data_IF_345888823260
#
_entry.id   IF_345888823260
#
_cell.length_a   1.000
_cell.length_b   1.000
_cell.length_c   1.000
_cell.angle_alpha   90.00
_cell.angle_beta   90.00
_cell.angle_gamma   90.00
#
_symmetry.space_group_name_H-M   'P 1'
#
loop_
_entity.id
_entity.type
_entity.pdbx_description
1 polymer ?
#
# COMPACT_ATOMS: atom_id res chain seq x y z
N UNK A 1 -28.55 6.77 15.07
CA UNK A 1 -27.99 6.94 13.35
C UNK A 1 -28.98 7.38 12.39
N UNK A 2 -29.19 8.15 11.72
CA UNK A 2 -30.06 8.55 11.24
C UNK A 2 -29.73 7.49 9.78
N UNK A 3 -30.38 6.74 9.31
CA UNK A 3 -30.53 5.58 8.38
C UNK A 3 -30.06 6.28 7.20
N UNK A 4 -31.18 7.30 7.01
CA UNK A 4 -31.61 7.94 5.35
C UNK A 4 -30.22 8.61 5.19
N UNK A 5 -29.20 8.97 5.80
CA UNK A 5 -28.33 10.19 5.45
C UNK A 5 -26.79 9.73 5.77
N UNK A 6 -27.07 8.16 5.57
CA UNK A 6 -25.41 7.27 5.12
C UNK A 6 -25.18 7.28 3.67
N UNK A 7 -24.30 7.97 2.97
CA UNK A 7 -23.95 7.94 1.63
C UNK A 7 -22.27 7.56 1.87
N UNK A 8 -21.80 6.86 1.16
CA UNK A 8 -20.48 6.41 1.20
C UNK A 8 -19.95 7.50 -0.15
N UNK A 9 -19.03 7.76 -0.11
CA UNK A 9 -18.45 8.86 -1.10
C UNK A 9 -16.95 7.83 -1.78
N UNK A 10 -16.61 6.74 -1.18
CA UNK A 10 -15.38 6.59 -1.33
C UNK A 10 -15.17 5.00 -0.73
N UNK A 11 -14.34 4.33 -1.36
CA UNK A 11 -14.01 2.88 -0.03
C UNK A 11 -13.76 3.03 1.06
N UNK A 12 -13.19 4.29 1.37
CA UNK A 12 -12.55 4.56 2.81
C UNK A 12 -13.39 5.15 3.61
N UNK A 13 -14.61 5.62 3.07
CA UNK A 13 -15.84 5.55 4.39
C UNK A 13 -16.63 4.42 4.50
N UNK A 14 -16.62 3.43 3.49
CA UNK A 14 -17.11 2.31 3.93
C UNK A 14 -16.25 1.88 4.87
N UNK A 15 -15.37 1.32 4.59
CA UNK A 15 -13.99 0.74 5.54
C UNK A 15 -14.03 1.18 7.08
N UNK A 16 -14.41 2.31 6.80
CA UNK A 16 -14.66 3.14 8.37
C UNK A 16 -15.71 2.92 9.26
N UNK A 17 -16.84 2.83 8.55
CA UNK A 17 -18.29 2.70 8.73
C UNK A 17 -17.87 1.19 9.34
N UNK A 18 -17.39 0.40 8.33
CA UNK A 18 -17.37 -1.26 8.36
C UNK A 18 -16.81 -1.57 10.40
N UNK A 19 -15.83 -0.86 10.38
CA UNK A 19 -14.69 -0.79 11.37
C UNK A 19 -15.52 -0.52 12.77
N UNK A 20 -16.39 0.87 12.77
CA UNK A 20 -17.43 0.65 13.96
C UNK A 20 -18.39 -0.39 13.80
N UNK A 21 -18.76 -0.68 13.08
CA UNK A 21 -19.94 -2.03 12.86
C UNK A 21 -19.11 -3.27 13.65
N UNK A 22 -18.18 -3.33 13.23
CA UNK A 22 -16.93 -4.63 14.04
C UNK A 22 -17.27 -4.05 15.33
N UNK A 23 -16.31 -3.18 15.76
CA UNK A 23 -16.18 -2.94 16.73
C UNK A 23 -17.37 -2.29 18.23
N UNK A 24 -18.51 -2.14 17.64
CA UNK A 24 -20.04 -2.02 18.25
C UNK A 24 -20.76 -3.27 18.60
N UNK A 25 -21.04 -3.77 16.96
CA UNK A 25 -21.49 -4.93 16.86
C UNK A 25 -21.09 -6.37 17.15
N UNK A 26 -19.80 -6.42 16.75
CA UNK A 26 -18.75 -7.15 16.63
C UNK A 26 -18.89 -8.10 15.57
N UNK A 27 -18.10 -9.74 14.84
CA UNK A 27 -18.37 -10.17 13.94
C UNK A 27 -19.32 -10.52 13.34
N UNK A 28 -20.54 -11.29 13.68
CA UNK A 28 -20.95 -11.77 13.20
C UNK A 28 -22.43 -10.87 12.49
N UNK A 29 -22.68 -9.83 12.73
CA UNK A 29 -23.46 -8.96 12.74
C UNK A 29 -22.66 -8.11 11.57
N UNK A 30 -21.71 -8.07 11.46
CA UNK A 30 -20.54 -7.26 10.82
C UNK A 30 -20.39 -8.15 9.64
N UNK A 31 -20.24 -9.57 9.86
CA UNK A 31 -20.45 -10.24 8.54
C UNK A 31 -21.65 -10.38 7.90
N UNK A 32 -23.03 -10.75 8.00
CA UNK A 32 -24.11 -10.12 7.81
C UNK A 32 -24.37 -9.07 7.31
N UNK A 33 -23.99 -7.80 7.77
CA UNK A 33 -24.12 -6.50 7.12
C UNK A 33 -23.18 -6.36 5.70
N UNK A 34 -22.16 -7.03 5.96
CA UNK A 34 -21.07 -7.03 4.56
C UNK A 34 -22.16 -7.53 3.37
N UNK A 35 -22.39 -9.29 3.68
CA UNK A 35 -23.43 -9.74 2.71
C UNK A 35 -23.91 -8.97 2.34
N UNK A 36 -25.28 -8.19 2.81
CA UNK A 36 -26.40 -7.66 2.55
C UNK A 36 -25.98 -6.23 2.21
N UNK A 37 -24.44 -5.63 2.35
CA UNK A 37 -24.29 -4.59 1.46
C UNK A 37 -24.06 -5.37 -0.02
N UNK A 38 -23.61 -6.53 0.02
CA UNK A 38 -22.50 -6.96 -1.42
C UNK A 38 -24.10 -7.30 -1.75
N UNK A 39 -25.32 -7.91 -1.67
CA UNK A 39 -25.70 -8.28 -2.50
C UNK A 39 -26.53 -6.83 -3.29
N UNK A 40 -26.83 -6.09 -2.51
CA UNK A 40 -27.72 -4.58 -3.02
C UNK A 40 -26.32 -4.23 -3.86
N UNK A 41 -25.62 -4.09 -4.04
CA UNK A 41 -24.27 -3.30 -4.96
C UNK A 41 -24.60 -4.01 -5.76
N UNK A 42 -24.40 -5.45 -5.81
CA UNK A 42 -24.51 -6.61 -7.31
C UNK A 42 -26.06 -6.06 -7.86
N UNK A 43 -26.98 -6.25 -7.13
CA UNK A 43 -28.18 -5.41 -7.79
C UNK A 43 -28.29 -4.48 -8.69
N UNK A 44 -27.58 -2.91 -7.65
CA UNK A 44 -27.86 -1.94 -8.06
C UNK A 44 -26.65 -1.76 -9.33
N UNK A 45 -25.24 -2.34 -9.13
CA UNK A 45 -24.69 -2.28 -10.52
C UNK A 45 -25.09 -3.54 -11.64
N UNK A 46 -25.86 -4.46 -11.39
CA UNK A 46 -26.74 -5.05 -12.27
C UNK A 46 -27.40 -4.38 -13.62
N UNK A 47 -28.31 -3.41 -12.27
CA UNK A 47 -29.64 -2.28 -12.83
C UNK A 47 -28.52 -0.87 -13.93
N UNK A 48 -27.46 -0.68 -13.08
CA UNK A 48 -27.03 0.64 -13.62
C UNK A 48 -26.57 -0.02 -14.89
N UNK A 49 -26.46 -0.82 -15.17
CA UNK A 49 -25.72 -1.31 -16.67
C UNK A 49 -24.53 -0.59 -17.23
N UNK A 50 -23.58 -0.42 -16.82
CA UNK A 50 -22.37 -0.08 -16.66
C UNK A 50 -21.99 -0.67 -17.91
N UNK A 51 -21.56 0.06 -18.78
CA UNK A 51 -20.65 -0.27 -20.03
C UNK A 51 -19.49 0.45 -20.28
N UNK A 52 -18.41 -0.27 -21.23
CA UNK A 52 -17.50 0.96 -21.53
C UNK A 52 -17.52 1.25 -22.86
N UNK A 53 -17.19 1.70 -23.66
CA UNK A 53 -17.17 2.45 -25.29
C UNK A 53 -15.70 3.20 -25.13
N UNK A 54 -15.33 2.99 -26.49
CA UNK A 54 -13.98 3.89 -26.86
C UNK A 54 -14.87 5.58 -26.75
N UNK A 55 -16.11 6.00 -27.52
CA UNK A 55 -16.58 7.04 -26.62
C UNK A 55 -16.57 7.26 -25.25
N UNK A 56 -16.43 6.77 -24.21
CA UNK A 56 -16.51 7.40 -22.96
C UNK A 56 -14.84 8.12 -22.62
N UNK A 57 -14.26 7.58 -23.65
CA UNK A 57 -12.49 8.50 -22.95
C UNK A 57 -12.40 9.29 -24.44
N UNK A 58 -13.04 10.30 -24.21
CA UNK A 58 -12.58 11.90 -24.68
C UNK A 58 -10.87 11.84 -24.84
N UNK A 59 -10.59 12.33 -25.98
CA UNK A 59 -8.81 12.27 -26.30
C UNK A 59 -8.68 13.51 -26.00
N UNK A 60 -7.57 13.75 -24.50
CA UNK A 60 -7.20 15.43 -24.11
C UNK A 60 -5.49 15.42 -24.62
N UNK A 61 -6.02 16.36 -25.41
CA UNK A 61 -5.03 16.97 -26.40
C UNK A 61 -3.68 17.55 -25.35
N UNK A 62 -2.56 17.23 -25.51
CA UNK A 62 -1.09 17.63 -24.48
C UNK A 62 -0.09 18.29 -25.28
N UNK A 63 -0.34 19.70 -25.49
CA UNK A 63 1.01 20.13 -26.03
C UNK A 63 1.97 20.82 -25.31
N UNK A 64 2.23 20.44 -24.35
CA UNK A 64 3.07 20.91 -23.16
C UNK A 64 3.60 19.93 -22.57
N UNK A 65 3.52 18.24 -23.17
CA UNK A 65 4.23 17.12 -23.17
C UNK A 65 5.12 16.79 -24.67
N UNK A 66 6.15 17.01 -24.63
CA UNK A 66 6.96 16.93 -25.62
C UNK A 66 8.28 16.00 -25.27
N UNK A 67 9.58 15.18 -26.03
CA UNK A 67 10.26 14.59 -25.85
C UNK A 67 11.58 15.53 -24.96
N UNK A 68 11.29 17.04 -24.61
CA UNK A 68 11.77 18.12 -24.64
C UNK A 68 12.15 18.34 -22.67
N UNK A 69 11.20 17.64 -22.69
CA UNK A 69 10.50 17.92 -20.90
C UNK A 69 11.11 16.48 -20.55
N UNK A 70 11.70 16.40 -19.15
CA UNK A 70 12.13 15.73 -18.52
C UNK A 70 11.54 14.39 -17.69
N UNK A 71 11.75 13.08 -17.26
CA UNK A 71 11.09 12.37 -17.23
C UNK A 71 9.79 12.44 -16.44
N UNK A 72 10.65 13.19 -15.14
CA UNK A 72 9.97 13.10 -13.64
C UNK A 72 9.06 14.58 -13.88
N UNK A 73 9.37 15.73 -14.74
CA UNK A 73 8.67 16.63 -14.77
C UNK A 73 7.33 16.58 -15.77
N UNK A 74 7.55 15.23 -16.68
CA UNK A 74 6.62 14.32 -17.66
C UNK A 74 5.27 14.05 -16.68
N UNK A 75 6.23 13.28 -15.64
CA UNK A 75 5.13 12.28 -14.80
C UNK A 75 4.29 13.35 -13.89
N UNK A 76 4.81 14.27 -13.60
CA UNK A 76 4.07 15.41 -12.32
C UNK A 76 3.35 15.97 -13.47
N UNK A 77 3.59 16.68 -14.64
CA UNK A 77 2.27 16.96 -15.76
C UNK A 77 1.42 15.99 -16.06
N UNK A 78 1.76 15.20 -16.39
CA UNK A 78 0.85 13.68 -16.29
C UNK A 78 -0.89 13.62 -15.21
N UNK A 79 0.30 13.63 -13.85
CA UNK A 79 -1.30 13.44 -13.02
C UNK A 79 -1.70 14.93 -12.68
N UNK A 80 -1.30 16.08 -13.09
CA UNK A 80 -1.86 17.38 -13.28
C UNK A 80 -3.13 17.17 -13.90
N UNK A 81 -3.03 16.74 -15.59
CA UNK A 81 -3.63 16.12 -16.57
C UNK A 81 -4.50 15.45 -15.60
N UNK A 82 -4.47 14.29 -15.48
CA UNK A 82 -5.12 13.28 -14.98
C UNK A 82 -6.54 13.99 -14.13
N UNK A 83 -6.15 14.85 -13.42
CA UNK A 83 -6.70 15.51 -12.29
C UNK A 83 -7.54 16.23 -13.00
N UNK A 84 -7.53 17.19 -13.74
CA UNK A 84 -8.39 18.00 -14.74
C UNK A 84 -9.05 16.97 -15.44
N UNK A 85 -8.50 15.99 -16.12
CA UNK A 85 -9.65 14.81 -16.77
C UNK A 85 -10.50 14.37 -16.10
N UNK A 86 -10.18 14.15 -14.89
CA UNK A 86 -10.96 13.73 -13.86
C UNK A 86 -12.32 14.53 -13.26
N UNK A 87 -11.77 15.90 -13.33
CA UNK A 87 -12.65 16.84 -12.77
C UNK A 87 -13.79 17.48 -14.12
N UNK A 88 -13.22 17.08 -15.24
CA UNK A 88 -14.17 17.44 -16.41
C UNK A 88 -14.98 15.72 -16.67
N UNK A 89 -14.72 14.96 -16.51
CA UNK A 89 -15.22 14.46 -17.20
C UNK A 89 -15.56 12.90 -16.73
N UNK A 90 -15.67 13.05 -15.01
CA UNK A 90 -16.17 12.11 -14.49
C UNK A 90 -17.76 12.83 -13.69
N UNK A 91 -18.18 13.02 -14.76
CA UNK A 91 -19.84 13.02 -14.23
C UNK A 91 -20.57 12.17 -14.59
N UNK A 92 -21.87 11.91 -14.08
CA UNK A 92 -22.77 10.65 -13.98
C UNK A 92 -23.40 10.22 -15.00
N UNK A 93 -23.15 11.06 -16.40
CA UNK A 93 -23.45 11.02 -17.45
C UNK A 93 -22.28 9.73 -18.39
N UNK A 94 -21.52 10.03 -17.62
CA UNK A 94 -20.02 9.00 -17.70
C UNK A 94 -19.78 7.96 -17.00
N UNK A 95 -20.59 7.23 -16.95
CA UNK A 95 -20.02 6.23 -15.98
C UNK A 95 -19.08 5.29 -15.87
N UNK A 96 -18.56 5.28 -17.05
CA UNK A 96 -17.66 4.33 -17.43
C UNK A 96 -15.81 4.93 -16.48
N UNK A 97 -15.79 6.33 -16.86
CA UNK A 97 -14.83 7.75 -16.42
C UNK A 97 -15.26 7.71 -14.85
N UNK A 98 -16.52 8.29 -14.38
CA UNK A 98 -16.58 8.22 -13.33
C UNK A 98 -16.21 6.79 -12.10
N UNK A 99 -16.41 5.34 -12.81
CA UNK A 99 -16.50 4.20 -11.72
C UNK A 99 -14.82 4.25 -11.85
N UNK A 100 -14.33 4.86 -12.78
CA UNK A 100 -12.41 5.01 -13.08
C UNK A 100 -11.82 5.67 -11.46
N UNK A 101 -12.77 7.12 -11.69
CA UNK A 101 -12.07 7.92 -10.26
C UNK A 101 -12.36 7.22 -9.19
N UNK A 102 -13.51 6.85 -8.75
CA UNK A 102 -13.66 6.34 -7.44
C UNK A 102 -12.77 4.81 -7.27
N UNK A 103 -12.53 4.20 -8.26
CA UNK A 103 -11.98 2.95 -8.22
C UNK A 103 -10.84 3.36 -8.30
N UNK A 104 -9.94 1.43 -8.47
CA UNK A 104 -8.40 1.57 -8.62
C UNK A 104 -8.20 1.92 -9.86
N UNK A 105 -8.82 1.91 -11.12
CA UNK A 105 -8.23 2.07 -12.28
C UNK A 105 -7.83 3.69 -12.65
N UNK A 106 -7.51 4.64 -11.92
CA UNK A 106 -7.39 5.88 -11.35
C UNK A 106 -6.05 5.95 -12.41
N UNK A 107 -5.24 5.02 -12.39
CA UNK A 107 -4.08 5.26 -13.37
C UNK A 107 -3.74 5.24 -14.80
N UNK A 108 -5.11 4.46 -15.09
CA UNK A 108 -5.18 4.08 -16.25
C UNK A 108 -5.80 4.79 -17.20
N UNK A 109 -6.26 6.04 -17.12
CA UNK A 109 -6.88 6.96 -17.89
C UNK A 109 -5.78 7.82 -18.34
N UNK A 110 -4.77 8.14 -17.71
CA UNK A 110 -3.32 9.00 -18.23
C UNK A 110 -2.68 7.48 -19.50
N UNK A 111 -2.38 6.77 -19.80
CA UNK A 111 -2.86 5.66 -20.43
C UNK A 111 -3.29 5.82 -21.65
N UNK A 112 -4.63 5.76 -21.26
CA UNK A 112 -6.17 5.69 -22.55
C UNK A 112 -6.20 6.65 -23.24
N UNK A 113 -6.27 8.14 -22.21
CA UNK A 113 -6.89 9.35 -23.22
C UNK A 113 -5.84 10.54 -22.92
N UNK A 114 -4.74 10.61 -21.87
CA UNK A 114 -3.76 11.05 -22.38
C UNK A 114 -2.44 10.96 -22.75
N UNK A 115 -1.75 10.95 -22.13
CA UNK A 115 -0.32 10.23 -22.60
C UNK A 115 0.68 8.91 -21.95
N UNK A 116 1.09 8.20 -23.08
CA UNK A 116 1.30 6.54 -22.29
C UNK A 116 3.11 6.87 -21.10
N UNK A 117 3.74 8.51 -21.98
CA UNK A 117 4.77 8.73 -21.49
C UNK A 117 6.44 8.25 -21.48
N UNK A 118 7.15 8.16 -20.67
CA UNK A 118 8.32 7.85 -20.56
C UNK A 118 8.29 6.29 -19.72
N UNK A 119 9.43 5.79 -20.89
CA UNK A 119 9.58 4.15 -20.69
C UNK A 119 10.83 3.45 -19.92
N UNK A 120 11.23 2.82 -19.57
CA UNK A 120 12.77 2.43 -19.44
C UNK A 120 12.67 0.75 -19.91
N UNK A 121 14.14 0.78 -20.94
CA UNK A 121 14.74 -0.91 -21.22
C UNK A 121 14.98 -2.11 -20.34
N UNK A 122 14.93 -3.05 -21.09
CA UNK A 122 15.79 -4.46 -19.76
C UNK A 122 16.66 -4.02 -19.27
N UNK A 123 17.48 -3.38 -19.80
CA UNK A 123 18.86 -2.59 -18.83
C UNK A 123 18.77 -1.62 -17.75
N UNK A 124 17.37 -1.20 -17.77
CA UNK A 124 16.86 -0.08 -16.33
C UNK A 124 17.57 1.27 -16.76
N UNK A 125 17.71 1.72 -18.33
CA UNK A 125 17.27 2.73 -18.75
C UNK A 125 16.80 3.09 -19.37
N UNK A 126 16.39 4.66 -19.17
CA UNK A 126 15.04 5.57 -19.34
C UNK A 126 15.40 5.41 -20.97
N UNK A 127 14.78 5.56 -22.20
CA UNK A 127 14.45 6.01 -23.29
C UNK A 127 14.37 7.25 -23.40
N UNK A 128 14.91 7.77 -24.04
CA UNK A 128 15.18 9.42 -24.04
C UNK A 128 14.24 10.40 -24.89
N UNK A 129 13.38 9.09 -25.12
CA UNK A 129 11.87 9.85 -25.75
C UNK A 129 10.44 9.37 -25.67
N UNK A 130 9.57 10.38 -25.19
CA UNK A 130 8.57 9.63 -24.60
C UNK A 130 7.59 8.99 -25.49
N UNK A 131 6.59 8.52 -25.58
CA UNK A 131 5.27 8.25 -25.79
C UNK A 131 4.53 9.22 -25.56
N UNK A 132 4.54 10.13 -26.17
CA UNK A 132 3.37 11.26 -26.51
C UNK A 132 2.23 10.69 -26.45
N UNK A 133 1.77 9.61 -27.69
CA UNK A 133 0.05 9.40 -28.28
C UNK A 133 -0.43 8.72 -26.83
N UNK A 134 -1.73 9.12 -26.70
CA UNK A 134 -2.24 7.73 -25.67
C UNK A 134 -3.47 6.94 -26.22
N UNK A 135 -3.17 5.68 -25.69
CA UNK A 135 -3.89 4.23 -26.24
C UNK A 135 -5.15 4.24 -27.47
N UNK A 136 -6.06 5.57 -27.00
CA UNK A 136 -7.24 6.21 -27.44
C UNK A 136 -6.91 6.62 -28.85
N UNK A 137 -5.97 7.47 -29.22
CA UNK A 137 -5.25 8.64 -30.55
C UNK A 137 -4.63 7.51 -31.13
N UNK A 138 -3.88 6.14 -30.84
CA UNK A 138 -3.45 5.37 -31.59
C UNK A 138 -1.90 5.71 -31.35
N UNK A 139 -0.96 4.96 -31.11
CA UNK A 139 0.66 5.03 -31.56
C UNK A 139 1.03 4.82 -32.65
N UNK A 140 2.21 5.94 -33.17
CA UNK A 140 2.82 5.51 -33.93
C UNK A 140 4.31 4.81 -33.86
N UNK A 141 4.09 4.34 -35.64
CA UNK A 141 5.38 2.78 -35.73
C UNK A 141 6.85 3.36 -34.92
N UNK A 142 7.15 4.63 -34.85
CA UNK A 142 8.35 4.64 -33.84
C UNK A 142 7.63 4.43 -32.33
N UNK A 143 7.47 4.82 -31.68
CA UNK A 143 6.64 4.92 -30.45
C UNK A 143 5.91 3.48 -29.86
N UNK A 144 5.95 2.75 -30.99
CA UNK A 144 5.18 0.98 -30.94
C UNK A 144 6.28 0.44 -30.84
N UNK A 145 7.43 1.04 -31.17
CA UNK A 145 8.77 -0.37 -30.78
C UNK A 145 9.35 0.00 -29.79
N UNK A 146 9.31 1.75 -29.14
CA UNK A 146 9.63 2.12 -27.72
C UNK A 146 9.06 1.33 -26.57
N UNK A 147 7.54 1.05 -26.98
CA UNK A 147 6.38 1.15 -26.05
C UNK A 147 6.78 -1.00 -26.24
N UNK A 148 7.13 -1.65 -27.35
CA UNK A 148 7.39 -2.81 -27.30
C UNK A 148 8.44 -3.32 -26.50
N UNK A 149 9.68 -3.04 -26.38
CA UNK A 149 10.57 -3.02 -25.34
C UNK A 149 10.36 -2.94 -23.87
N UNK A 150 9.82 -2.37 -23.77
CA UNK A 150 8.97 -1.84 -22.47
C UNK A 150 8.13 -2.69 -21.95
N UNK A 151 7.56 -3.33 -22.87
CA UNK A 151 6.02 -4.64 -22.78
C UNK A 151 7.10 -6.11 -22.12
N UNK A 152 7.99 -6.03 -22.95
CA UNK A 152 8.52 -6.82 -22.77
C UNK A 152 9.67 -7.38 -21.82
N UNK A 153 10.32 -5.86 -21.32
CA UNK A 153 10.56 -5.67 -19.95
C UNK A 153 9.51 -6.37 -18.98
N UNK A 154 8.64 -5.39 -19.01
CA UNK A 154 7.70 -6.26 -17.85
C UNK A 154 7.42 -8.14 -18.04
N UNK A 155 7.19 -8.58 -18.74
CA UNK A 155 7.18 -9.94 -19.18
C UNK A 155 8.75 -10.45 -18.59
N UNK A 156 9.55 -9.84 -18.68
CA UNK A 156 10.59 -10.55 -17.88
C UNK A 156 10.85 -10.44 -16.88
N UNK A 157 10.16 -8.93 -16.29
CA UNK A 157 10.25 -9.19 -15.11
C UNK A 157 9.13 -9.73 -14.22
N UNK A 158 8.23 -9.89 -14.86
CA UNK A 158 7.32 -11.17 -14.21
C UNK A 158 7.74 -12.97 -14.05
N UNK A 159 9.26 -13.21 -15.21
CA UNK A 159 9.01 -14.28 -15.08
C UNK A 159 10.61 -13.89 -13.79
N UNK A 160 11.03 -12.76 -13.65
CA UNK A 160 12.94 -13.21 -13.31
C UNK A 160 11.75 -12.55 -11.76
N UNK A 161 10.80 -11.79 -11.56
CA UNK A 161 10.59 -11.71 -9.99
C UNK A 161 10.16 -12.35 -9.27
N UNK A 162 9.04 -12.83 -9.90
CA UNK A 162 7.64 -13.94 -9.30
C UNK A 162 9.06 -15.21 -8.87
N UNK A 163 9.60 -15.67 -8.44
CA UNK A 163 10.52 -16.46 -8.10
C UNK A 163 11.29 -16.18 -6.58
N UNK A 164 11.50 -15.11 -6.68
CA UNK A 164 12.68 -14.17 -5.35
C UNK A 164 11.68 -14.34 -4.61
N UNK A 165 10.38 -13.75 -4.44
CA UNK A 165 9.53 -13.87 -2.79
C UNK A 165 9.34 -14.78 -2.15
N UNK A 166 9.12 -15.78 -3.08
CA UNK A 166 8.78 -17.03 -2.07
C UNK A 166 10.08 -17.74 -1.68
N UNK A 167 11.53 -17.65 -2.33
CA UNK A 167 12.93 -17.71 -2.12
C UNK A 167 13.09 -16.94 -0.69
N UNK A 168 12.60 -15.49 -0.67
CA UNK A 168 13.21 -14.65 0.79
C UNK A 168 11.72 -14.86 1.73
N UNK A 169 10.90 -15.88 1.63
CA UNK A 169 9.77 -15.66 3.00
C UNK A 169 10.66 -17.20 3.04
N UNK A 170 11.02 -17.89 2.37
CA UNK A 170 11.80 -18.91 3.15
C UNK A 170 12.61 -18.34 4.08
N UNK A 171 14.03 -17.84 3.41
CA UNK A 171 15.12 -17.43 4.14
C UNK A 171 14.75 -16.22 5.14
N UNK A 172 13.74 -15.57 5.67
CA UNK A 172 13.21 -14.46 6.20
C UNK A 172 12.09 -15.90 7.74
N UNK A 173 11.84 -17.18 7.18
CA UNK A 173 11.32 -17.96 8.53
C UNK A 173 12.79 -18.08 9.16
N UNK A 174 13.27 -18.81 8.38
CA UNK A 174 14.42 -19.61 9.12
C UNK A 174 15.20 -19.04 9.56
N UNK A 175 15.78 -17.06 9.82
CA UNK A 175 16.63 -15.85 10.03
C UNK A 175 15.45 -16.12 11.36
N UNK A 176 14.21 -15.73 11.21
CA UNK A 176 13.28 -14.97 12.29
C UNK A 176 12.78 -16.10 13.12
N UNK A 177 13.07 -17.10 13.32
CA UNK A 177 12.37 -18.78 14.12
C UNK A 177 12.31 -18.91 14.84
N UNK A 178 11.90 -17.52 15.59
CA UNK A 178 11.57 -17.37 17.12
C UNK A 178 10.16 -17.33 18.13
N UNK A 179 10.17 -18.19 18.80
CA UNK A 179 8.71 -18.32 20.22
C UNK A 179 9.01 -17.35 21.34
N UNK A 180 7.66 -16.87 21.99
CA UNK A 180 7.43 -16.19 22.95
C UNK A 180 7.18 -17.36 24.30
N UNK A 181 8.28 -17.21 25.05
CA UNK A 181 8.15 -18.19 26.32
C UNK A 181 7.46 -17.02 27.25
N UNK A 182 6.28 -17.26 28.04
CA UNK A 182 4.95 -17.31 28.62
C UNK A 182 5.74 -16.57 30.14
N UNK A 183 6.05 -17.95 30.06
CA UNK A 183 6.40 -18.09 31.96
C UNK A 183 7.99 -17.47 32.03
N UNK A 184 8.91 -16.84 31.45
CA UNK A 184 10.00 -16.50 31.82
C UNK A 184 9.59 -15.05 31.13
N UNK A 185 10.53 -14.15 31.83
CA UNK A 185 11.04 -12.47 31.85
C UNK A 185 12.63 -12.79 32.21
N UNK A 186 13.01 -11.28 31.42
CA UNK A 186 14.35 -11.61 30.86
C UNK A 186 14.53 -9.59 31.65
N UNK A 187 15.70 -9.86 32.05
CA UNK A 187 16.19 -8.03 32.41
C UNK A 187 17.46 -7.44 30.95
N UNK A 188 17.05 -7.10 30.34
CA UNK A 188 18.02 -6.26 29.43
C UNK A 188 19.08 -5.43 29.74
N UNK A 189 20.16 -5.77 29.33
CA UNK A 189 20.97 -4.72 29.59
C UNK A 189 21.13 -3.14 29.13
N UNK A 190 20.31 -3.05 28.24
CA UNK A 190 19.62 -1.66 27.79
C UNK A 190 17.89 -2.15 26.85
N UNK A 191 17.88 -0.77 26.42
CA UNK A 191 16.25 -0.75 26.17
C UNK A 191 16.38 0.32 25.08
N UNK A 192 15.43 -0.52 24.03
CA UNK A 192 14.97 0.86 22.78
C UNK A 192 14.63 2.07 23.12
N UNK A 193 15.24 2.84 22.59
CA UNK A 193 15.23 4.55 23.08
C UNK A 193 13.91 4.74 21.38
N UNK A 194 12.95 5.50 21.89
CA UNK A 194 12.03 5.78 20.88
C UNK A 194 10.70 6.76 21.23
N UNK A 195 10.95 7.73 20.06
CA UNK A 195 9.93 8.69 20.29
C UNK A 195 8.85 8.71 19.90
N UNK A 196 7.57 8.47 20.60
CA UNK A 196 6.69 8.32 20.40
C UNK A 196 5.78 9.64 19.29
N UNK A 197 4.88 9.25 18.02
CA UNK A 197 4.50 10.98 17.33
C UNK A 197 3.04 10.34 17.12
N UNK A 198 2.64 11.06 16.79
CA UNK A 198 0.96 10.28 16.13
C UNK A 198 0.87 9.44 14.91
N UNK A 199 2.08 9.54 14.14
CA UNK A 199 2.94 9.20 13.23
C UNK A 199 2.80 7.35 13.16
N UNK A 200 3.52 7.03 14.45
CA UNK A 200 4.37 5.93 14.72
C UNK A 200 3.26 5.39 16.13
N UNK A 201 2.08 5.74 15.78
CA UNK A 201 2.06 5.17 18.21
C UNK A 201 1.31 3.92 17.49
N UNK A 202 0.58 3.54 16.42
CA UNK A 202 0.37 2.21 16.38
C UNK A 202 0.99 1.27 16.02
N UNK A 203 2.05 1.40 16.11
CA UNK A 203 3.20 0.30 15.53
C UNK A 203 3.48 -0.13 16.75
N UNK A 204 3.25 0.89 18.16
CA UNK A 204 3.80 0.33 19.48
C UNK A 204 3.09 0.04 20.59
N UNK A 205 1.55 -0.16 20.04
CA UNK A 205 0.90 -0.35 20.77
C UNK A 205 1.28 -2.34 21.43
N UNK A 206 0.09 -2.99 22.66
CA UNK A 206 0.82 -3.36 23.72
C UNK A 206 2.26 -3.89 23.44
N UNK A 207 3.10 -3.22 23.45
CA UNK A 207 4.64 -3.29 23.91
C UNK A 207 4.71 -2.50 25.77
N UNK A 208 5.79 -2.98 25.85
CA UNK A 208 6.07 -2.50 27.11
C UNK A 208 6.94 -1.44 27.16
N UNK A 209 7.18 -0.53 28.11
CA UNK A 209 8.32 0.72 28.33
C UNK A 209 8.30 0.73 29.98
N UNK A 210 9.83 1.38 30.39
CA UNK A 210 10.15 1.25 31.39
C UNK A 210 10.19 2.91 31.58
N UNK A 211 9.30 3.61 33.11
CA UNK A 211 9.55 4.41 33.35
C UNK A 211 9.76 4.85 34.84
N UNK A 212 10.74 5.79 35.50
CA UNK A 212 10.67 5.76 36.42
C UNK A 212 10.68 4.15 37.73
N UNK A 213 11.18 3.36 36.58
CA UNK A 213 11.80 1.31 37.70
C UNK A 213 9.59 0.65 37.23
N UNK A 214 8.76 1.31 37.00
CA UNK A 214 7.49 1.02 36.84
C UNK A 214 7.49 0.35 35.03
N UNK A 215 7.09 -0.61 34.80
CA UNK A 215 6.83 -1.28 33.56
C UNK A 215 5.28 -1.11 33.33
N UNK A 216 5.05 -0.12 31.98
CA UNK A 216 3.68 0.43 31.55
C UNK A 216 3.38 -0.45 30.08
N UNK A 217 2.37 -0.66 30.28
CA UNK A 217 2.12 -1.44 28.92
C UNK A 217 1.25 -0.15 28.13
N UNK A 218 2.07 -0.05 26.69
CA UNK A 218 0.83 0.77 25.51
C UNK A 218 0.14 0.18 25.03
N UNK A 219 -1.34 0.72 25.37
CA UNK A 219 -2.72 -0.02 24.99
C UNK A 219 -3.66 1.64 24.47
N UNK A 220 -4.40 1.14 23.65
CA UNK A 220 -5.03 2.03 23.26
C UNK A 220 -5.58 3.52 23.72
N UNK A 221 -5.54 3.38 24.96
CA UNK A 221 -6.23 4.41 26.28
C UNK A 221 -5.20 5.09 26.67
N UNK A 222 -3.86 4.99 27.03
CA UNK A 222 -2.96 5.76 27.65
C UNK A 222 -2.05 5.92 26.54
N UNK A 223 -1.77 4.96 25.26
CA UNK A 223 -0.51 6.09 24.49
C UNK A 223 -0.45 7.66 24.12
N UNK A 224 -1.57 7.95 24.36
CA UNK A 224 -2.42 9.05 23.56
C UNK A 224 -1.25 10.09 24.82
N UNK A 225 -1.09 10.03 26.05
CA UNK A 225 -0.14 10.44 26.88
C UNK A 225 1.33 10.38 26.85
N UNK A 226 1.60 9.25 25.62
CA UNK A 226 3.37 9.49 26.00
C UNK A 226 3.53 9.85 24.21
N UNK A 227 2.64 10.43 23.36
CA UNK A 227 3.14 11.48 22.26
C UNK A 227 3.99 12.12 22.39
N UNK A 228 4.64 12.43 21.63
CA UNK A 228 6.13 13.78 22.08
C UNK A 228 7.07 13.40 22.86
N UNK A 229 6.42 12.53 23.41
CA UNK A 229 7.66 12.28 24.53
C UNK A 229 8.73 10.88 23.93
N UNK A 230 10.11 10.88 24.41
CA UNK A 230 11.26 9.70 24.10
C UNK A 230 10.68 8.45 25.57
N UNK A 231 10.52 7.65 25.10
CA UNK A 231 10.36 6.57 25.90
C UNK A 231 11.37 5.07 25.46
N UNK A 232 11.81 4.90 27.07
CA UNK A 232 12.63 3.80 26.94
C UNK A 232 11.84 2.35 26.87
N UNK A 233 11.59 1.75 25.82
CA UNK A 233 10.75 0.61 25.57
C UNK A 233 11.54 -0.59 25.49
N UNK A 234 10.81 -2.36 26.00
CA UNK A 234 11.18 -3.55 25.44
C UNK A 234 11.77 -3.83 24.44
N UNK A 235 12.40 -4.59 23.24
CA UNK A 235 12.46 -4.71 22.00
C UNK A 235 13.23 -6.22 22.63
N UNK A 236 12.52 -7.06 21.19
CA UNK A 236 13.02 -8.20 21.18
C UNK A 236 14.48 -8.61 20.80
N UNK A 237 15.45 -6.76 20.23
CA UNK A 237 16.79 -7.27 19.86
C UNK A 237 17.40 -7.23 20.97
N UNK A 238 16.90 -6.96 22.49
CA UNK A 238 17.71 -7.15 23.33
C UNK A 238 17.35 -7.72 24.00
N UNK A 239 16.71 -9.03 23.70
CA UNK A 239 16.08 -10.05 24.62
C UNK A 239 17.52 -11.06 24.97
N UNK A 240 17.28 -10.99 26.36
CA UNK A 240 18.89 -11.89 26.78
C UNK A 240 18.75 -13.45 26.70
N UNK A 241 17.17 -13.93 26.86
CA UNK A 241 17.09 -15.15 26.49
C UNK A 241 17.49 -16.41 25.72
N UNK A 242 18.01 -17.67 26.03
CA UNK A 242 18.70 -18.48 24.82
C UNK A 242 17.65 -19.21 24.03
N UNK A 243 18.03 -20.23 23.11
CA UNK A 243 17.04 -20.99 22.74
C UNK A 243 16.07 -20.12 21.19
N UNK A 244 16.46 -19.09 21.14
CA UNK A 244 15.76 -18.66 20.14
C UNK A 244 14.24 -18.30 20.76
N UNK A 245 14.23 -17.75 21.83
CA UNK A 245 13.01 -17.31 22.38
C UNK A 245 12.56 -16.34 23.04
N UNK A 246 11.36 -15.52 22.99
CA UNK A 246 11.76 -13.95 23.53
C UNK A 246 10.91 -13.95 24.43
N UNK A 247 11.22 -13.19 25.90
CA UNK A 247 10.50 -13.13 26.66
C UNK A 247 8.79 -12.30 27.33
N UNK A 248 8.21 -12.73 27.46
CA UNK A 248 7.08 -11.68 27.64
C UNK A 248 7.32 -10.38 27.38
N UNK A 249 7.99 -9.49 27.94
CA UNK A 249 8.10 -8.39 28.57
C UNK A 249 8.72 -7.87 27.56
N UNK A 250 9.36 -8.21 26.50
CA UNK A 250 10.55 -7.80 25.26
C UNK A 250 9.04 -8.26 23.95
N UNK A 251 8.37 -9.26 24.25
CA UNK A 251 7.48 -9.47 23.25
C UNK A 251 6.22 -8.37 23.32
N UNK A 252 5.88 -8.30 24.40
CA UNK A 252 4.97 -7.65 24.33
C UNK A 252 3.39 -8.34 24.38
N UNK A 253 2.33 -8.05 24.44
CA UNK A 253 1.16 -8.98 24.16
C UNK A 253 0.55 -8.85 23.07
N UNK A 254 0.78 -8.71 22.21
CA UNK A 254 0.19 -8.68 20.55
C UNK A 254 0.59 -10.25 20.38
N UNK A 255 0.84 -10.70 20.59
CA UNK A 255 0.90 -12.45 20.63
C UNK A 255 -0.50 -13.04 21.16
N UNK A 256 -1.00 -12.57 22.32
CA UNK A 256 -2.39 -12.70 22.80
C UNK A 256 -3.60 -12.31 21.64
N UNK A 257 -3.19 -10.96 21.29
CA UNK A 257 -3.70 -10.51 20.11
C UNK A 257 -4.06 -11.48 18.65
N UNK A 258 -2.95 -11.82 18.83
CA UNK A 258 -3.12 -13.11 17.56
C UNK A 258 -3.07 -14.28 17.59
N UNK A 259 -3.23 -14.72 18.81
CA UNK A 259 -4.17 -16.00 19.44
C UNK A 259 -2.52 -16.96 18.65
N UNK A 260 -1.61 -16.29 18.94
CA UNK A 260 -0.13 -17.64 18.35
C UNK A 260 1.25 -16.81 18.74
N UNK A 261 1.91 -17.90 19.52
CA UNK A 261 3.14 -17.53 20.17
C UNK A 261 4.36 -17.56 19.38
N UNK A 262 4.08 -18.07 17.91
CA UNK A 262 5.32 -18.13 16.75
C UNK A 262 5.18 -16.67 16.44
N UNK A 263 5.99 -15.72 16.89
CA UNK A 263 5.49 -13.97 16.12
C UNK A 263 6.86 -14.06 15.47
N UNK A 264 7.80 -15.09 15.59
CA UNK A 264 9.52 -15.31 14.49
C UNK A 264 8.34 -15.41 13.13
N UNK A 265 7.25 -16.35 12.90
CA UNK A 265 6.66 -16.90 11.73
C UNK A 265 6.04 -15.62 11.25
N UNK A 266 5.28 -14.98 12.32
CA UNK A 266 4.20 -14.03 11.52
C UNK A 266 5.26 -13.04 11.11
N UNK A 267 5.64 -12.41 11.82
CA UNK A 267 6.97 -11.70 11.19
C UNK A 267 7.18 -11.94 9.94
N UNK A 268 7.85 -12.89 10.18
CA UNK A 268 8.26 -13.43 8.53
C UNK A 268 7.24 -13.03 7.37
N UNK A 269 5.76 -13.43 7.46
CA UNK A 269 5.18 -12.88 6.49
C UNK A 269 4.77 -11.81 6.42
N UNK A 270 4.90 -10.90 7.31
CA UNK A 270 4.31 -9.58 7.31
C UNK A 270 5.05 -8.90 6.71
N UNK A 271 6.41 -8.88 6.66
CA UNK A 271 7.83 -8.63 6.25
C UNK A 271 7.75 -9.02 4.22
N UNK A 272 7.31 -10.02 3.94
CA UNK A 272 7.36 -10.73 2.98
C UNK A 272 6.22 -10.26 2.17
N UNK A 273 4.90 -10.22 2.78
CA UNK A 273 3.80 -9.72 2.32
C UNK A 273 3.49 -8.85 1.80
N UNK A 274 4.24 -7.70 2.78
CA UNK A 274 5.07 -6.24 2.06
C UNK A 274 5.83 -6.59 0.79
N UNK A 275 6.95 -6.90 0.70
CA UNK A 275 7.77 -7.20 -0.26
C UNK A 275 6.87 -7.81 -1.29
N UNK A 276 6.75 -8.89 -1.48
CA UNK A 276 5.57 -9.65 -2.47
C UNK A 276 4.88 -8.46 -3.07
N UNK A 277 3.62 -7.64 -2.40
CA UNK A 277 2.97 -6.91 -2.77
C UNK A 277 3.50 -5.78 -3.52
N UNK A 278 5.23 -5.11 -3.28
CA UNK A 278 5.75 -4.29 -3.73
C UNK A 278 6.05 -4.85 -5.38
N UNK A 279 6.31 -5.75 -4.95
CA UNK A 279 7.24 -6.71 -6.35
C UNK A 279 6.42 -7.03 -7.12
N UNK A 280 4.74 -6.97 -6.97
CA UNK A 280 3.70 -7.91 -7.93
C UNK A 280 3.19 -6.28 -8.25
N UNK A 281 3.11 -5.40 -7.93
CA UNK A 281 2.98 -3.77 -8.38
C UNK A 281 3.69 -3.52 -9.39
N UNK A 282 5.12 -3.94 -8.87
CA UNK A 282 6.35 -3.20 -9.62
C UNK A 282 6.18 -3.96 -10.97
N UNK A 283 5.75 -5.42 -11.29
CA UNK A 283 5.65 -6.06 -12.69
C UNK A 283 4.70 -5.92 -13.25
N UNK A 284 2.96 -5.14 -12.30
CA UNK A 284 1.94 -4.39 -13.35
C UNK A 284 1.57 -3.10 -13.66
N UNK A 285 2.62 -1.88 -12.96
CA UNK A 285 2.92 -0.73 -13.68
C UNK A 285 3.43 -0.58 -15.14
N UNK A 286 4.56 -1.85 -15.26
CA UNK A 286 5.30 -2.10 -16.14
C UNK A 286 6.31 -1.54 -16.57
N UNK A 287 7.29 -1.28 -17.16
CA UNK A 287 8.38 -0.48 -17.86
C UNK A 287 8.09 0.78 -17.64
N UNK A 288 7.22 1.36 -17.14
CA UNK A 288 7.22 3.07 -17.04
C UNK A 288 8.63 3.61 -16.05
N UNK A 289 9.23 4.80 -16.70
CA UNK A 289 10.34 5.40 -15.68
C UNK A 289 9.43 6.34 -14.90
N UNK A 290 9.31 5.82 -13.77
CA UNK A 290 9.62 6.64 -12.57
C UNK A 290 11.04 6.41 -12.48
N UNK A 291 11.56 6.99 -12.68
CA UNK A 291 13.19 7.89 -12.15
C UNK A 291 12.85 7.70 -10.45
N UNK A 292 12.56 6.30 -9.81
CA UNK A 292 13.01 6.24 -8.46
C UNK A 292 14.51 6.17 -8.21
N UNK A 293 14.80 7.67 -8.22
CA UNK A 293 15.85 7.81 -7.29
C UNK A 293 15.92 7.11 -6.24
N UNK A 294 16.15 5.97 -5.81
CA UNK A 294 16.39 5.58 -4.73
C UNK A 294 17.03 6.04 -3.88
N UNK A 295 17.42 7.48 -3.43
CA UNK A 295 18.60 7.76 -2.36
C UNK A 295 17.48 7.13 -1.65
N UNK A 296 18.68 7.10 0.14
CA UNK A 296 18.34 6.52 1.20
C UNK A 296 17.46 6.92 1.81
N UNK A 297 16.48 8.39 1.45
CA UNK A 297 15.38 9.50 1.88
C UNK A 297 14.34 8.78 1.09
N UNK A 298 13.91 7.86 -0.38
CA UNK A 298 12.96 7.53 -0.92
C UNK A 298 12.79 5.94 0.01
N UNK A 299 13.74 5.47 0.29
CA UNK A 299 13.61 4.07 0.85
C UNK A 299 12.80 4.41 2.16
N UNK A 300 13.52 5.67 2.75
CA UNK A 300 12.54 5.75 4.16
C UNK A 300 11.26 6.16 3.91
N UNK A 301 10.95 7.04 2.77
CA UNK A 301 9.19 7.79 2.40
C UNK A 301 8.31 6.66 1.82
N UNK A 302 9.34 5.58 1.16
CA UNK A 302 8.29 4.13 1.14
C UNK A 302 7.73 3.47 2.19
N UNK A 303 8.80 3.66 3.14
CA UNK A 303 8.52 2.95 4.54
C UNK A 303 7.78 3.84 5.42
N UNK A 304 7.43 4.84 5.41
CA UNK A 304 6.81 6.10 6.11
C UNK A 304 4.79 6.27 5.39
N UNK A 305 5.53 5.71 3.38
CA UNK A 305 3.67 5.44 3.22
C UNK A 305 3.64 4.44 2.79
N UNK A 306 3.62 3.03 3.66
CA UNK A 306 3.83 1.80 3.94
C UNK A 306 3.67 1.68 5.10
N UNK A 307 1.88 2.54 5.60
CA UNK A 307 1.67 3.05 7.01
C UNK A 307 1.71 1.29 7.40
N UNK A 308 2.14 0.69 8.55
CA UNK A 308 2.05 0.30 10.27
C UNK A 308 2.31 2.02 10.73
#
# INVERSE_FOLDING_TARGET
MDIDKITFKSKKDLNTFLRQVFNEYGPETTAKLIAALQRIGFELATMLGMTTSYKDYVIMEVKDLSDKVDPDTYDKKLEEYAKQYFDKYATFDNPSVYAMKIGAARNNIKQLAISRGYFVDVRNKVIPRPVVNSLAKGINQREFFDYANAARKGILDRVMFTQKPGYFLRQAIYALNVEVDVNKICEPKDLLTVTITDKNKHRFLYRFIRQKDVDILLDETNIDKFVGKEVKMYSPIYCTLPNNKICKRCAGLIYEKLNSKQLGILSAHAISEFAYTGLLKSMHTGARAKVIHRTAQDLISSLKKGGM
#
